data_IF_043432331533
#
_entry.id   IF_043432331533
#
_cell.length_a   1.000
_cell.length_b   1.000
_cell.length_c   1.000
_cell.angle_alpha   90.00
_cell.angle_beta   90.00
_cell.angle_gamma   90.00
#
_symmetry.space_group_name_H-M   'P 1'
#
loop_
_entity.id
_entity.type
_entity.pdbx_description
1 polymer ?
#
# COMPACT_ATOMS: atom_id res chain seq x y z
N UNK A 1 -2.08 38.04 11.74
CA UNK A 1 -1.20 37.05 10.38
C UNK A 1 -0.70 37.93 9.86
N UNK A 2 -1.55 39.04 9.18
CA UNK A 2 -0.80 40.13 8.06
C UNK A 2 0.62 40.87 8.19
N UNK A 3 1.16 40.43 9.12
CA UNK A 3 2.71 41.22 9.75
C UNK A 3 3.85 40.60 9.05
N UNK A 4 3.60 39.24 8.50
CA UNK A 4 5.10 38.29 8.49
C UNK A 4 5.27 38.61 7.21
N UNK A 5 4.22 38.69 5.90
CA UNK A 5 4.20 38.83 5.01
C UNK A 5 4.51 40.09 4.31
N UNK A 6 4.85 41.49 4.89
CA UNK A 6 5.18 42.68 5.04
C UNK A 6 6.55 42.63 5.30
N UNK A 7 6.98 41.76 5.59
CA UNK A 7 8.84 41.77 5.94
C UNK A 7 9.35 42.07 4.15
N UNK A 8 10.11 42.94 3.95
CA UNK A 8 10.68 43.71 2.96
C UNK A 8 12.19 42.39 2.26
N UNK A 9 12.94 41.48 3.42
CA UNK A 9 13.34 40.44 2.74
C UNK A 9 12.93 39.42 3.31
N UNK A 10 13.21 37.90 2.49
CA UNK A 10 13.33 36.93 2.31
C UNK A 10 13.71 36.36 3.90
N UNK A 11 15.33 36.95 4.42
CA UNK A 11 16.14 36.36 4.61
C UNK A 11 15.78 37.34 6.46
N UNK A 12 15.07 38.32 6.85
CA UNK A 12 14.70 38.72 7.65
C UNK A 12 13.14 37.95 7.92
N UNK A 13 12.39 37.33 7.22
CA UNK A 13 11.47 36.87 7.09
C UNK A 13 11.74 35.17 7.85
N UNK A 14 12.56 34.51 7.84
CA UNK A 14 12.92 33.14 8.07
C UNK A 14 13.74 33.54 9.41
N UNK A 15 14.35 34.59 9.56
CA UNK A 15 15.03 35.23 11.12
C UNK A 15 14.16 35.04 11.78
N UNK A 16 12.54 35.83 11.42
CA UNK A 16 11.59 35.86 12.33
C UNK A 16 10.86 34.67 12.52
N UNK A 17 10.78 33.63 11.74
CA UNK A 17 10.23 32.18 12.02
C UNK A 17 10.88 31.23 12.57
N UNK A 18 11.86 31.78 12.86
CA UNK A 18 13.54 31.06 13.92
C UNK A 18 13.09 31.84 15.53
N UNK A 19 12.31 32.33 15.50
CA UNK A 19 11.96 33.38 16.83
C UNK A 19 10.83 32.94 17.32
N UNK A 20 11.61 32.26 19.10
CA UNK A 20 10.67 30.91 19.78
C UNK A 20 9.12 31.92 20.14
N UNK A 21 10.08 33.46 20.54
CA UNK A 21 8.52 33.86 21.05
C UNK A 21 7.24 33.89 19.33
N UNK A 22 7.88 33.50 18.26
CA UNK A 22 6.68 34.12 17.49
C UNK A 22 6.16 32.46 17.44
N UNK A 23 6.84 31.21 17.31
CA UNK A 23 6.81 29.66 17.75
C UNK A 23 5.46 29.42 18.70
N UNK A 24 5.95 29.35 19.63
CA UNK A 24 4.92 29.03 20.90
C UNK A 24 3.49 30.00 20.69
N UNK A 25 2.95 30.78 20.44
CA UNK A 25 1.84 31.02 20.15
C UNK A 25 1.31 30.89 18.72
N UNK A 26 2.13 30.19 17.86
CA UNK A 26 1.86 29.59 16.48
C UNK A 26 1.32 28.17 17.07
N UNK A 27 2.62 26.81 17.55
CA UNK A 27 1.87 26.05 18.18
C UNK A 27 0.46 25.62 18.92
N UNK A 28 0.80 26.89 20.02
CA UNK A 28 -0.61 27.12 20.87
C UNK A 28 -2.01 27.30 20.17
N UNK A 29 -2.19 27.63 19.13
CA UNK A 29 -3.19 28.36 18.08
C UNK A 29 -3.71 26.75 17.10
N UNK A 30 -2.34 25.68 17.36
CA UNK A 30 -2.84 24.24 16.76
C UNK A 30 -4.49 23.94 16.98
N UNK A 31 -5.51 23.13 15.74
CA UNK A 31 -6.21 22.74 16.19
C UNK A 31 -5.30 21.36 17.15
N UNK A 32 -6.13 20.08 17.68
CA UNK A 32 -6.19 18.87 17.83
C UNK A 32 -5.44 17.81 16.71
N UNK A 33 -6.30 18.26 15.54
CA UNK A 33 -5.90 17.60 14.41
C UNK A 33 -4.66 17.89 13.93
N UNK A 34 -4.35 19.23 13.70
CA UNK A 34 -3.18 19.65 13.44
C UNK A 34 -2.11 19.64 13.90
N UNK A 35 -2.15 19.51 15.44
CA UNK A 35 -0.98 18.90 16.43
C UNK A 35 -0.56 17.68 16.73
N UNK A 36 -1.87 16.78 16.07
CA UNK A 36 -1.35 15.74 15.77
C UNK A 36 -0.90 14.82 14.44
N UNK A 37 -0.71 15.97 13.21
CA UNK A 37 -0.06 15.72 12.42
C UNK A 37 1.09 15.92 11.89
N UNK A 38 1.50 16.86 12.80
CA UNK A 38 3.06 17.69 13.33
C UNK A 38 3.62 16.50 14.24
N UNK A 39 3.10 16.14 15.24
CA UNK A 39 3.72 15.22 16.07
C UNK A 39 4.22 13.93 15.25
N UNK A 40 3.20 13.34 14.24
CA UNK A 40 3.51 12.33 13.16
C UNK A 40 4.79 12.71 12.60
N UNK A 41 4.62 14.02 12.02
CA UNK A 41 6.06 14.13 10.84
C UNK A 41 7.17 13.99 12.11
N UNK A 42 7.15 14.74 12.98
CA UNK A 42 8.13 14.95 14.10
C UNK A 42 8.54 13.41 14.69
N UNK A 43 7.66 12.23 15.17
CA UNK A 43 7.81 11.08 15.28
C UNK A 43 8.61 10.36 14.12
N UNK A 44 8.35 10.57 13.04
CA UNK A 44 8.89 10.57 11.51
C UNK A 44 10.46 11.02 11.53
N UNK A 45 10.74 11.65 12.70
CA UNK A 45 12.37 12.23 12.04
C UNK A 45 12.20 13.95 11.95
N UNK A 46 11.33 13.83 11.39
CA UNK A 46 10.66 15.31 10.77
C UNK A 46 10.57 15.35 9.44
N UNK A 47 10.56 14.54 9.08
CA UNK A 47 10.15 13.93 6.98
C UNK A 47 9.29 13.03 7.11
N UNK A 48 8.39 13.07 6.31
CA UNK A 48 7.17 12.01 5.90
C UNK A 48 6.93 11.77 4.73
N UNK A 49 6.73 11.17 3.69
CA UNK A 49 6.36 10.61 2.79
C UNK A 49 4.77 11.35 2.50
N UNK A 50 4.48 12.07 1.46
CA UNK A 50 3.04 12.94 1.39
C UNK A 50 2.27 12.27 1.51
N UNK A 51 1.58 11.20 0.55
CA UNK A 51 1.10 10.23 0.86
C UNK A 51 0.17 9.33 2.05
N UNK A 52 1.75 9.22 2.71
CA UNK A 52 1.40 8.70 3.96
C UNK A 52 0.25 9.43 5.06
N UNK A 53 0.74 10.70 5.08
CA UNK A 53 0.20 11.91 5.78
C UNK A 53 -1.27 12.55 5.28
N UNK A 54 -1.24 12.48 3.58
CA UNK A 54 -2.50 13.12 3.45
C UNK A 54 -3.60 12.04 3.43
N UNK A 55 -3.16 10.71 3.50
CA UNK A 55 -4.31 9.72 3.94
C UNK A 55 -4.74 9.93 5.13
N UNK A 56 -4.03 10.42 6.16
CA UNK A 56 -4.85 10.35 7.41
C UNK A 56 -5.34 11.81 7.60
N UNK A 57 -4.24 12.44 7.14
CA UNK A 57 -4.51 14.48 7.47
C UNK A 57 -5.14 15.19 6.74
N UNK A 58 -5.32 14.90 5.75
CA UNK A 58 -5.95 15.56 4.13
C UNK A 58 -4.87 15.94 3.49
N UNK A 59 -4.89 16.68 2.72
CA UNK A 59 -3.75 17.28 1.52
C UNK A 59 -3.73 18.74 1.17
N UNK A 60 -3.02 18.84 0.78
CA UNK A 60 -2.83 20.74 -0.26
C UNK A 60 -3.66 20.99 -1.24
N UNK A 61 -4.65 21.79 -1.38
CA UNK A 61 -5.01 21.63 -2.58
C UNK A 61 -4.10 23.01 -3.33
N UNK A 62 -3.71 21.92 -4.54
CA UNK A 62 -3.31 22.58 -5.45
C UNK A 62 -3.63 23.26 -6.36
N UNK A 63 -2.90 24.33 -6.35
CA UNK A 63 -4.05 25.26 -7.57
C UNK A 63 -4.06 24.89 -8.95
N UNK A 64 -3.64 23.65 -9.35
CA UNK A 64 -3.39 22.60 -10.28
C UNK A 64 -4.72 21.93 -10.63
N UNK A 65 -5.20 21.54 -9.35
CA UNK A 65 -6.75 21.08 -9.22
C UNK A 65 -7.97 21.56 -9.42
N UNK A 66 -7.84 23.16 -9.67
CA UNK A 66 -8.97 23.66 -10.32
C UNK A 66 -8.95 24.04 -11.41
N UNK A 67 -9.89 23.78 -12.14
CA UNK A 67 -10.10 24.16 -13.76
C UNK A 67 -9.91 26.14 -13.96
N UNK A 68 -10.63 26.72 -13.18
CA UNK A 68 -10.06 28.25 -13.24
C UNK A 68 -9.95 28.81 -11.78
N UNK A 69 -9.06 30.16 -12.04
CA UNK A 69 -8.82 30.66 -10.62
C UNK A 69 -9.96 30.93 -9.48
N UNK A 70 -10.93 31.44 -9.99
CA UNK A 70 -11.98 31.43 -9.19
C UNK A 70 -12.83 30.39 -8.36
N UNK A 71 -12.76 29.40 -8.60
CA UNK A 71 -12.37 28.04 -8.41
C UNK A 71 -11.54 27.96 -6.87
N UNK A 72 -10.45 27.92 -7.43
CA UNK A 72 -9.35 28.03 -6.55
C UNK A 72 -9.77 29.17 -4.98
N UNK A 73 -10.08 30.09 -4.96
CA UNK A 73 -10.12 31.53 -4.59
C UNK A 73 -11.60 30.54 -3.36
N UNK A 74 -12.84 30.53 -4.14
CA UNK A 74 -13.95 29.69 -3.29
C UNK A 74 -13.67 28.92 -2.36
N UNK A 75 -12.21 27.90 -3.02
CA UNK A 75 -12.30 26.89 -2.21
C UNK A 75 -11.08 27.20 -1.03
N UNK A 76 -10.64 28.59 -0.91
CA UNK A 76 -9.91 28.76 0.00
C UNK A 76 -10.28 29.27 1.28
N UNK A 77 -11.98 29.67 0.95
CA UNK A 77 -12.92 30.10 1.80
C UNK A 77 -13.27 29.07 2.68
N UNK A 78 -13.27 27.34 2.12
CA UNK A 78 -13.33 26.25 3.51
C UNK A 78 -12.45 26.21 4.30
N UNK A 79 -12.44 25.24 5.17
CA UNK A 79 -12.25 24.78 6.08
C UNK A 79 -10.67 24.49 5.48
N UNK A 80 -9.31 24.69 5.75
CA UNK A 80 -8.37 24.14 5.28
C UNK A 80 -8.41 22.51 6.35
N UNK A 81 -6.97 21.43 5.57
CA UNK A 81 -7.07 20.63 5.88
C UNK A 81 -5.80 20.63 7.07
N UNK A 82 -5.43 19.40 7.93
CA UNK A 82 -4.21 19.97 8.88
C UNK A 82 -2.97 19.91 7.83
N UNK A 83 -2.70 19.58 7.16
CA UNK A 83 -1.70 19.42 6.36
C UNK A 83 -1.35 20.85 5.36
N UNK A 84 -2.19 21.09 4.97
CA UNK A 84 -2.67 22.70 4.34
C UNK A 84 -2.49 23.68 5.43
N UNK A 85 -3.45 23.67 6.65
CA UNK A 85 -2.87 24.80 7.43
C UNK A 85 -1.35 24.64 8.10
N UNK A 86 -0.69 23.71 8.36
CA UNK A 86 0.45 23.31 8.46
C UNK A 86 1.53 23.60 7.35
N UNK A 87 1.36 23.80 6.37
CA UNK A 87 2.06 24.12 5.14
C UNK A 87 2.05 25.92 5.04
N UNK A 88 0.67 26.57 5.10
CA UNK A 88 0.52 27.64 5.30
C UNK A 88 1.09 28.29 6.12
N UNK A 89 1.11 27.90 7.46
CA UNK A 89 1.52 27.95 8.99
C UNK A 89 3.28 28.40 8.83
N UNK A 90 4.02 27.43 7.53
CA UNK A 90 5.18 27.60 7.29
C UNK A 90 5.99 26.68 8.25
N UNK A 91 5.41 25.67 8.92
CA UNK A 91 5.55 24.38 10.22
C UNK A 91 6.37 23.25 9.07
N UNK A 92 5.73 22.99 7.91
CA UNK A 92 6.00 22.43 6.68
C UNK A 92 6.49 22.73 5.32
N UNK A 93 7.34 22.08 4.82
CA UNK A 93 7.29 22.23 3.58
C UNK A 93 7.52 21.18 2.50
N UNK A 94 6.77 21.45 1.33
CA UNK A 94 6.55 20.04 0.38
C UNK A 94 8.09 20.12 -0.56
N UNK A 95 8.50 19.00 -0.74
CA UNK A 95 9.63 18.59 -1.60
C UNK A 95 9.01 17.76 -2.29
N UNK A 96 9.76 17.68 -3.75
CA UNK A 96 9.51 16.75 -4.53
C UNK A 96 10.98 16.08 -4.96
N UNK A 97 11.13 14.32 -4.63
CA UNK A 97 12.18 13.86 -4.63
C UNK A 97 12.17 12.45 -5.40
N UNK A 98 13.03 11.91 -6.34
CA UNK A 98 12.37 11.05 -7.42
C UNK A 98 12.08 9.67 -6.95
N UNK A 99 11.80 9.41 -5.55
CA UNK A 99 10.96 8.80 -4.88
C UNK A 99 9.72 9.15 -4.10
N UNK A 100 9.34 10.50 -5.06
CA UNK A 100 8.20 11.19 -4.72
C UNK A 100 8.05 12.59 -3.12
N UNK A 101 6.46 12.63 -3.60
CA UNK A 101 6.50 14.17 -2.52
C UNK A 101 6.85 13.96 -1.18
N UNK A 102 7.36 14.76 -0.42
CA UNK A 102 7.76 14.62 0.95
C UNK A 102 7.40 15.59 1.87
N UNK A 103 6.98 16.24 2.67
CA UNK A 103 6.84 17.15 3.31
C UNK A 103 7.85 16.75 4.70
N UNK A 104 8.52 18.07 4.81
CA UNK A 104 9.69 18.22 5.68
C UNK A 104 9.57 19.29 6.63
N UNK A 105 10.05 19.41 8.27
CA UNK A 105 9.57 20.71 8.84
C UNK A 105 11.38 21.21 8.40
N UNK A 106 11.72 21.90 8.55
CA UNK A 106 12.67 23.01 8.32
C UNK A 106 13.75 23.41 9.33
N UNK A 107 14.90 22.91 9.05
CA UNK A 107 15.76 22.54 10.22
C UNK A 107 16.07 23.16 10.88
N UNK A 108 15.89 24.27 10.96
CA UNK A 108 15.78 25.38 11.80
C UNK A 108 14.70 25.54 13.23
N UNK A 109 13.16 25.41 12.36
CA UNK A 109 12.27 24.94 13.20
C UNK A 109 12.55 23.74 14.12
N UNK A 110 12.81 22.61 13.92
CA UNK A 110 13.18 21.62 14.90
C UNK A 110 13.65 21.64 16.05
N UNK A 111 14.58 22.87 16.31
CA UNK A 111 15.00 23.06 17.64
C UNK A 111 13.73 23.50 19.09
N UNK A 112 12.76 24.20 18.52
CA UNK A 112 12.02 25.05 19.01
C UNK A 112 10.20 24.44 18.81
N UNK A 113 11.10 23.28 18.53
CA UNK A 113 9.38 22.04 18.26
C UNK A 113 9.22 21.36 19.61
N UNK A 114 8.21 20.57 20.14
CA UNK A 114 8.05 20.00 21.01
C UNK A 114 8.75 18.74 20.74
N UNK A 115 9.51 17.96 21.75
CA UNK A 115 9.90 16.34 21.66
C UNK A 115 9.08 15.61 21.37
N UNK A 116 8.89 14.57 20.70
CA UNK A 116 8.15 13.26 20.34
C UNK A 116 9.07 12.10 20.55
N UNK A 117 8.38 11.07 20.53
CA UNK A 117 8.79 9.78 20.83
C UNK A 117 9.10 9.33 19.35
N UNK A 118 10.31 9.22 18.72
CA UNK A 118 10.30 8.36 17.89
C UNK A 118 9.41 7.29 17.70
N UNK A 119 8.70 7.34 16.06
CA UNK A 119 7.70 6.00 16.07
C UNK A 119 8.71 4.75 16.07
N UNK A 120 8.11 3.64 16.86
CA UNK A 120 8.64 2.29 16.78
C UNK A 120 8.14 1.82 15.65
N UNK A 121 9.01 1.45 14.37
CA UNK A 121 9.02 0.84 12.93
C UNK A 121 9.39 -0.54 13.51
N UNK A 122 9.78 -1.28 14.62
CA UNK A 122 10.06 -2.38 15.07
C UNK A 122 8.70 -3.60 14.56
N UNK A 123 8.63 -4.31 13.50
CA UNK A 123 7.58 -4.80 13.21
C UNK A 123 7.62 -6.09 14.37
N UNK A 124 6.47 -5.87 15.05
CA UNK A 124 6.30 -6.94 16.35
C UNK A 124 5.34 -8.33 15.33
N UNK A 125 5.98 -9.16 15.16
CA UNK A 125 5.79 -10.68 14.93
C UNK A 125 4.62 -11.25 16.02
N UNK A 126 3.58 -11.22 15.76
CA UNK A 126 2.83 -12.35 17.10
C UNK A 126 3.39 -14.14 16.70
N UNK A 127 3.19 -14.69 17.48
CA UNK A 127 3.38 -15.71 17.79
C UNK A 127 2.10 -16.52 17.29
N UNK A 128 1.80 -16.54 15.83
CA UNK A 128 0.76 -17.41 15.38
C UNK A 128 0.69 -19.42 16.20
N UNK A 129 -0.26 -19.66 16.74
CA UNK A 129 -0.38 -20.87 16.84
C UNK A 129 0.09 -21.94 15.60
N UNK A 130 0.85 -22.81 15.85
CA UNK A 130 1.36 -24.16 14.53
C UNK A 130 0.10 -24.52 13.91
N UNK A 131 0.24 -24.39 12.66
CA UNK A 131 -0.85 -25.03 11.53
C UNK A 131 -1.18 -26.10 11.77
N UNK A 132 -2.09 -26.38 12.25
CA UNK A 132 -2.45 -27.69 12.52
C UNK A 132 -2.26 -29.01 11.00
N UNK A 133 -1.65 -28.13 10.29
CA UNK A 133 -1.49 -29.12 8.82
C UNK A 133 0.05 -28.79 8.27
N UNK A 134 0.92 -29.46 8.57
CA UNK A 134 2.03 -29.45 7.60
C UNK A 134 2.56 -30.68 6.48
N UNK A 135 3.02 -30.05 5.64
CA UNK A 135 3.47 -31.03 4.67
C UNK A 135 4.45 -30.97 4.29
N UNK A 136 5.48 -32.00 3.77
CA UNK A 136 6.27 -31.80 3.12
C UNK A 136 6.02 -31.59 1.63
N UNK A 137 7.37 -30.40 1.26
CA UNK A 137 7.12 -29.95 0.05
C UNK A 137 7.80 -30.93 -1.09
N UNK A 138 6.48 -31.54 -1.65
CA UNK A 138 6.89 -32.60 -2.82
C UNK A 138 6.43 -31.09 -4.23
N UNK A 139 7.76 -31.09 -4.90
CA UNK A 139 7.72 -30.18 -6.01
C UNK A 139 6.64 -30.88 -7.03
N UNK A 140 7.36 -32.29 -7.63
CA UNK A 140 6.94 -33.38 -8.45
C UNK A 140 4.94 -33.75 -8.00
N UNK A 141 5.31 -33.54 -7.01
CA UNK A 141 3.63 -33.74 -6.87
C UNK A 141 2.78 -32.75 -6.68
N UNK A 142 2.98 -31.67 -6.46
CA UNK A 142 2.55 -29.90 -6.88
C UNK A 142 2.54 -30.10 -8.43
N UNK A 143 3.39 -30.22 -8.62
CA UNK A 143 3.38 -30.11 -10.17
C UNK A 143 1.94 -31.06 -11.04
N UNK A 144 2.36 -31.98 -10.90
CA UNK A 144 1.41 -33.31 -11.32
C UNK A 144 -0.19 -33.09 -10.48
N UNK A 145 0.18 -32.21 -9.42
CA UNK A 145 -1.52 -31.90 -9.32
C UNK A 145 -2.54 -31.23 -10.05
N UNK A 146 -1.18 -29.86 -10.16
CA UNK A 146 -1.89 -28.90 -10.77
C UNK A 146 -1.79 -29.29 -12.29
N UNK A 147 -1.56 -29.88 -12.77
CA UNK A 147 -1.58 -30.34 -14.66
C UNK A 147 -2.56 -30.92 -14.47
N UNK A 148 -3.07 -31.95 -13.23
CA UNK A 148 -4.27 -33.15 -13.49
C UNK A 148 -5.43 -31.99 -13.19
N UNK A 149 -5.39 -30.53 -12.39
CA UNK A 149 -6.43 -29.92 -12.35
C UNK A 149 -6.76 -29.07 -13.29
N UNK A 150 -5.89 -28.83 -14.50
CA UNK A 150 -6.04 -28.01 -15.46
C UNK A 150 -6.20 -28.91 -16.56
N UNK A 151 -5.39 -29.94 -16.55
CA UNK A 151 -6.16 -30.86 -17.90
C UNK A 151 -7.87 -31.69 -17.13
N UNK A 152 -8.24 -31.12 -16.15
CA UNK A 152 -9.49 -31.58 -16.02
C UNK A 152 -10.62 -30.96 -16.44
N UNK A 153 -10.12 -29.39 -15.88
CA UNK A 153 -10.70 -28.29 -16.13
C UNK A 153 -10.94 -27.90 -17.60
N UNK A 154 -9.82 -28.28 -18.74
CA UNK A 154 -9.53 -28.28 -19.81
C UNK A 154 -10.97 -29.25 -20.65
N UNK A 155 -10.81 -31.02 -20.15
CA UNK A 155 -11.92 -31.69 -20.68
C UNK A 155 -13.28 -31.72 -20.54
N UNK A 156 -13.54 -30.60 -19.31
CA UNK A 156 -15.13 -30.44 -19.02
C UNK A 156 -14.38 -29.72 -17.69
N UNK A 157 -15.96 -28.26 -17.81
CA UNK A 157 -15.86 -27.01 -17.00
C UNK A 157 -16.24 -27.15 -15.37
N UNK A 158 -15.03 -27.56 -14.68
CA UNK A 158 -15.49 -27.63 -12.98
C UNK A 158 -16.72 -26.41 -12.55
N UNK A 159 -17.29 -27.48 -12.02
CA UNK A 159 -18.81 -26.38 -11.42
C UNK A 159 -18.58 -26.09 -10.32
N UNK A 160 -18.78 -24.69 -10.42
CA UNK A 160 -18.34 -23.53 -8.64
C UNK A 160 -19.56 -23.70 -7.99
N UNK A 161 -19.66 -23.36 -6.74
CA UNK A 161 -20.84 -22.98 -6.25
C UNK A 161 -21.29 -21.26 -5.90
N UNK A 162 -22.33 -20.86 -5.72
CA UNK A 162 -22.54 -19.78 -5.67
C UNK A 162 -21.46 -18.70 -5.28
N UNK A 163 -20.69 -19.66 -3.95
CA UNK A 163 -19.49 -19.10 -3.33
C UNK A 163 -18.10 -18.72 -3.87
N UNK A 164 -17.96 -19.48 -5.26
CA UNK A 164 -16.89 -19.65 -5.88
C UNK A 164 -15.75 -20.26 -5.46
N UNK A 165 -16.40 -21.62 -4.82
CA UNK A 165 -15.93 -22.55 -4.18
C UNK A 165 -16.19 -23.92 -5.30
N UNK A 166 -16.03 -25.08 -5.43
CA UNK A 166 -15.88 -26.45 -6.33
C UNK A 166 -17.18 -26.87 -5.55
N UNK A 167 -17.80 -27.18 -6.64
CA UNK A 167 -18.90 -28.36 -6.23
C UNK A 167 -18.86 -29.29 -5.94
N UNK A 168 -19.58 -30.28 -5.36
CA UNK A 168 -18.91 -31.52 -5.08
C UNK A 168 -18.66 -32.48 -5.74
N UNK A 169 -19.66 -32.66 -7.16
CA UNK A 169 -19.31 -33.39 -7.98
C UNK A 169 -18.19 -33.09 -8.92
N UNK A 170 -17.09 -31.69 -8.72
CA UNK A 170 -16.17 -31.01 -9.23
C UNK A 170 -15.42 -31.77 -8.37
N UNK A 171 -15.58 -31.45 -6.96
CA UNK A 171 -14.46 -32.39 -6.01
C UNK A 171 -14.60 -33.68 -6.01
N UNK A 172 -15.32 -34.77 -6.00
CA UNK A 172 -15.24 -36.04 -6.70
C UNK A 172 -14.47 -36.19 -7.58
N UNK A 173 -14.65 -35.52 -8.79
CA UNK A 173 -14.02 -35.48 -10.17
C UNK A 173 -12.46 -35.87 -9.87
N UNK A 174 -11.73 -34.85 -9.26
CA UNK A 174 -10.84 -33.85 -8.81
C UNK A 174 -10.67 -35.37 -7.80
N UNK A 175 -10.84 -35.64 -7.02
CA UNK A 175 -10.50 -36.83 -5.74
C UNK A 175 -10.07 -38.14 -6.93
N UNK A 176 -11.19 -38.25 -7.37
CA UNK A 176 -11.06 -39.57 -8.61
C UNK A 176 -9.61 -39.44 -9.32
N UNK A 177 -8.97 -38.15 -9.68
CA UNK A 177 -7.93 -38.45 -10.59
C UNK A 177 -6.49 -38.07 -10.07
N UNK A 178 -6.89 -37.40 -8.92
CA UNK A 178 -5.58 -37.59 -7.84
C UNK A 178 -5.47 -38.73 -6.89
N UNK A 179 -6.66 -39.98 -7.21
CA UNK A 179 -6.22 -40.91 -6.22
C UNK A 179 -6.43 -40.21 -4.85
N UNK A 180 -6.92 -39.91 -4.00
CA UNK A 180 -7.37 -39.21 -3.15
C UNK A 180 -8.70 -39.63 -2.56
N UNK A 181 -9.03 -39.20 -1.57
CA UNK A 181 -10.60 -39.39 -0.88
C UNK A 181 -11.35 -38.35 -0.86
N UNK A 182 -12.39 -38.30 -1.66
CA UNK A 182 -13.16 -37.17 -1.81
C UNK A 182 -13.68 -36.20 -0.54
N UNK A 183 -13.01 -35.37 -0.75
CA UNK A 183 -13.52 -34.15 0.87
C UNK A 183 -14.49 -33.62 0.56
N UNK A 184 -15.19 -33.62 1.56
CA UNK A 184 -16.86 -32.70 1.58
C UNK A 184 -17.29 -31.35 1.25
N UNK A 185 -16.04 -30.47 1.56
CA UNK A 185 -15.92 -29.19 0.69
C UNK A 185 -14.73 -28.95 -0.09
N UNK A 186 -14.37 -27.64 -0.83
CA UNK A 186 -12.74 -26.91 -1.10
C UNK A 186 -12.08 -26.74 0.37
N UNK A 187 -13.22 -26.43 1.45
CA UNK A 187 -12.40 -25.62 2.21
C UNK A 187 -11.75 -26.76 3.34
N UNK A 188 -11.90 -28.48 2.99
CA UNK A 188 -11.53 -28.99 3.63
C UNK A 188 -10.70 -29.93 2.94
N UNK A 189 -10.00 -29.54 1.51
CA UNK A 189 -9.14 -29.64 1.15
C UNK A 189 -8.03 -28.33 0.96
N UNK A 190 -7.37 -27.97 1.61
CA UNK A 190 -6.16 -26.41 1.61
C UNK A 190 -5.29 -26.81 0.07
N UNK A 191 -4.77 -27.83 0.16
CA UNK A 191 -4.07 -27.84 -1.41
C UNK A 191 -4.42 -27.66 -3.13
N UNK A 192 -5.78 -28.33 -2.69
CA UNK A 192 -6.60 -28.18 -3.94
C UNK A 192 -7.25 -26.21 -4.11
N UNK A 193 -7.46 -25.92 -3.15
CA UNK A 193 -7.79 -24.73 -2.97
C UNK A 193 -6.53 -23.16 -3.17
N UNK A 194 -5.45 -23.67 -3.12
CA UNK A 194 -4.29 -23.13 -3.46
C UNK A 194 -3.71 -23.46 -4.64
N UNK A 195 -3.63 -24.55 -4.87
CA UNK A 195 -3.73 -24.79 -6.50
C UNK A 195 -4.68 -24.08 -7.48
N UNK A 196 -6.27 -24.07 -7.27
CA UNK A 196 -6.75 -23.60 -7.97
C UNK A 196 -6.22 -22.31 -7.93
N UNK A 197 -6.02 -21.21 -6.72
CA UNK A 197 -6.04 -20.12 -6.59
C UNK A 197 -4.41 -19.44 -7.78
N UNK A 198 -3.45 -20.13 -7.14
CA UNK A 198 -2.09 -20.04 -7.94
C UNK A 198 -2.85 -20.24 -9.83
N UNK A 199 -3.59 -21.29 -10.05
CA UNK A 199 -3.79 -21.53 -11.57
C UNK A 199 -4.28 -20.45 -12.55
N UNK A 200 -5.54 -19.73 -11.63
CA UNK A 200 -6.30 -18.64 -11.73
C UNK A 200 -5.26 -17.86 -11.88
N UNK A 201 -4.31 -17.19 -10.91
CA UNK A 201 -3.52 -15.58 -10.88
C UNK A 201 -2.78 -16.27 -11.65
N UNK A 202 -2.35 -17.19 -12.53
CA UNK A 202 -1.24 -17.10 -13.60
C UNK A 202 -2.08 -17.13 -14.92
N UNK A 203 -3.44 -16.98 -14.55
CA UNK A 203 -4.24 -17.43 -15.87
C UNK A 203 -4.49 -18.56 -16.75
N UNK A 204 -3.76 -19.39 -16.07
CA UNK A 204 -4.39 -21.21 -16.42
C UNK A 204 -5.31 -21.51 -16.45
N UNK A 205 -6.14 -21.08 -15.61
CA UNK A 205 -7.66 -20.98 -15.22
C UNK A 205 -8.84 -19.87 -15.55
N UNK A 206 -9.88 -20.02 -15.72
CA UNK A 206 -10.60 -18.84 -15.83
C UNK A 206 -12.56 -19.58 -15.49
N UNK A 207 -12.94 -18.19 -14.85
CA UNK A 207 -14.33 -18.51 -13.62
C UNK A 207 -15.04 -17.57 -14.73
N UNK A 208 -16.18 -18.76 -16.14
CA UNK A 208 -17.11 -18.20 -16.69
C UNK A 208 -18.41 -18.83 -15.98
N UNK A 209 -19.25 -17.97 -15.73
CA UNK A 209 -20.92 -18.33 -15.84
C UNK A 209 -21.03 -19.42 -14.32
N UNK A 210 -20.42 -19.12 -13.62
CA UNK A 210 -20.04 -20.36 -12.10
C UNK A 210 -19.10 -21.46 -12.31
N UNK A 211 -18.63 -21.94 -13.40
CA UNK A 211 -17.49 -22.79 -13.99
C UNK A 211 -15.90 -22.04 -13.78
N UNK A 212 -15.26 -23.22 -13.59
CA UNK A 212 -13.45 -22.73 -14.25
C UNK A 212 -13.78 -23.77 -15.70
N UNK A 213 -12.73 -23.33 -16.42
CA UNK A 213 -12.55 -23.45 -17.59
C UNK A 213 -11.13 -23.82 -17.59
N UNK A 214 -10.24 -24.41 -18.53
CA UNK A 214 -8.96 -24.59 -18.77
C UNK A 214 -8.50 -23.80 -19.76
N UNK A 215 -7.72 -22.96 -20.64
CA UNK A 215 -7.36 -22.60 -21.89
C UNK A 215 -6.72 -21.06 -21.64
N UNK A 216 -6.23 -20.41 -22.83
CA UNK A 216 -5.38 -19.34 -23.21
C UNK A 216 -7.26 -17.90 -22.82
N UNK A 217 -6.46 -17.21 -21.96
CA UNK A 217 -7.35 -15.72 -22.14
C UNK A 217 -7.39 -15.08 -23.11
N UNK A 218 -7.91 -15.71 -24.25
CA UNK A 218 -8.69 -15.01 -25.50
C UNK A 218 -8.70 -15.60 -26.68
N UNK A 219 -9.42 -16.30 -26.52
CA UNK A 219 -10.45 -16.95 -27.59
C UNK A 219 -11.76 -15.76 -27.97
N UNK A 220 -11.87 -14.62 -27.26
CA UNK A 220 -12.57 -13.64 -27.24
C UNK A 220 -12.18 -12.62 -26.72
N UNK A 221 -11.61 -11.60 -27.32
CA UNK A 221 -11.14 -10.24 -26.72
C UNK A 221 -9.79 -10.15 -26.24
N UNK A 222 -8.66 -9.59 -26.98
CA UNK A 222 -7.55 -9.03 -26.70
C UNK A 222 -7.58 -7.64 -25.72
N UNK A 223 -7.34 -7.87 -24.38
CA UNK A 223 -6.88 -6.41 -23.34
C UNK A 223 -5.45 -6.87 -23.01
N UNK A 224 -4.70 -5.78 -23.06
CA UNK A 224 -3.85 -6.16 -22.65
C UNK A 224 -2.99 -6.35 -21.54
N UNK A 225 -2.63 -7.18 -21.08
CA UNK A 225 -1.34 -8.18 -20.35
C UNK A 225 -0.36 -7.32 -19.55
N UNK A 226 -0.88 -6.91 -18.63
CA UNK A 226 0.43 -5.72 -17.64
C UNK A 226 1.47 -7.01 -17.09
N UNK A 227 1.65 -6.83 -18.13
CA UNK A 227 3.49 -7.26 -17.38
C UNK A 227 4.20 -6.49 -16.24
N UNK A 228 4.05 -7.64 -15.22
CA UNK A 228 5.11 -7.45 -13.83
C UNK A 228 6.14 -7.98 -14.09
N UNK A 229 7.35 -6.69 -15.00
CA UNK A 229 8.42 -6.91 -14.73
C UNK A 229 8.56 -7.51 -13.14
N UNK A 230 9.51 -8.62 -12.79
CA UNK A 230 10.40 -9.17 -11.92
C UNK A 230 11.30 -8.17 -11.54
N UNK A 231 11.82 -7.36 -11.19
CA UNK A 231 13.02 -7.08 -11.12
C UNK A 231 13.93 -7.56 -10.08
N UNK A 232 14.97 -8.53 -10.53
CA UNK A 232 15.80 -9.06 -9.90
C UNK A 232 16.70 -7.73 -9.14
N UNK A 233 17.00 -8.23 -7.89
CA UNK A 233 18.27 -7.27 -7.45
C UNK A 233 19.31 -7.60 -7.44
N UNK A 234 20.46 -7.38 -8.39
CA UNK A 234 21.99 -7.85 -8.43
C UNK A 234 22.58 -7.92 -7.15
N UNK A 235 22.93 -9.42 -7.38
CA UNK A 235 23.78 -9.80 -5.86
C UNK A 235 25.00 -8.81 -6.04
N UNK A 236 25.64 -7.45 -5.87
CA UNK A 236 27.20 -7.51 -5.76
C UNK A 236 27.19 -8.08 -4.26
N UNK A 237 28.34 -9.54 -4.32
CA UNK A 237 28.80 -10.17 -3.49
C UNK A 237 30.38 -10.23 -3.40
N UNK A 238 31.03 -8.44 -3.71
CA UNK A 238 32.41 -8.12 -3.35
C UNK A 238 32.92 -8.65 -2.36
N UNK A 239 34.22 -9.39 -2.59
CA UNK A 239 34.67 -10.12 -1.12
C UNK A 239 35.46 -9.46 -0.07
N UNK A 240 35.34 -9.85 1.12
CA UNK A 240 36.36 -9.26 1.53
C UNK A 240 36.94 -10.63 2.80
N UNK A 241 37.50 -11.68 2.02
CA UNK A 241 39.09 -12.20 2.71
C UNK A 241 39.62 -10.70 3.96
N UNK A 242 39.76 -10.98 5.15
CA UNK A 242 40.81 -10.91 5.97
C UNK A 242 41.04 -10.82 7.06
N UNK A 243 41.49 -11.71 7.68
CA UNK A 243 42.17 -12.69 9.14
C UNK A 243 41.51 -13.13 9.92
#
# INVERSE_FOLDING_TARGET
MAYLWSLPDATALADRLTTPTIVEPLLASLRPLDRAALERILAEGGQVAAVLLEREYGSIRPHSAFVNPRAYLNALHGVPSAVERLFVLGLIQLFHTDAGAIYAIPTELRPLLPTVAPLDRTPSFGVCPPPQHTQAADPLGFERDLVTIIALAYAEPLRLNNNGTLHRTSLARLAARLSVTAATSEARWPAVALLRTLARDLGLLHERGGHVAGGPQGAGVAGPVASRSFEQPAECLDGQLFR
#
